data_IF_445947130341
#
_entry.id   IF_445947130341
#
_cell.length_a   1.000
_cell.length_b   1.000
_cell.length_c   1.000
_cell.angle_alpha   90.00
_cell.angle_beta   90.00
_cell.angle_gamma   90.00
#
_symmetry.space_group_name_H-M   'P 1'
#
loop_
_entity.id
_entity.type
_entity.pdbx_description
1 polymer ?
#
# COMPACT_ATOMS: atom_id res chain seq x y z
N UNK A 1 -9.82 -6.13 -17.47
CA UNK A 1 -10.64 -5.72 -15.75
C UNK A 1 -9.71 -5.39 -14.85
N UNK A 2 -8.36 -5.40 -15.39
CA UNK A 2 -7.09 -5.23 -14.91
C UNK A 2 -7.17 -3.26 -14.18
N UNK A 3 -7.53 -2.71 -15.27
CA UNK A 3 -7.55 -1.21 -15.65
C UNK A 3 -8.61 -0.45 -14.12
N UNK A 4 -9.76 -1.39 -14.33
CA UNK A 4 -11.25 -1.15 -13.52
C UNK A 4 -10.58 -1.42 -11.94
N UNK A 5 -9.86 -2.87 -11.67
CA UNK A 5 -9.82 -3.18 -10.56
C UNK A 5 -8.74 -2.14 -10.48
N UNK A 6 -7.79 -1.38 -11.08
CA UNK A 6 -6.28 -1.05 -10.46
C UNK A 6 -7.49 0.72 -9.75
N UNK A 7 -8.43 1.24 -10.52
CA UNK A 7 -9.34 2.30 -10.00
C UNK A 7 -10.07 1.92 -8.86
N UNK A 8 -10.62 0.56 -8.59
CA UNK A 8 -11.34 0.30 -7.74
C UNK A 8 -10.52 0.02 -6.09
N UNK A 9 -9.37 -0.27 -6.12
CA UNK A 9 -8.08 -0.49 -5.71
C UNK A 9 -7.77 0.95 -4.97
N UNK A 10 -7.50 1.77 -6.24
CA UNK A 10 -6.73 2.89 -5.63
C UNK A 10 -8.16 3.86 -5.06
N UNK A 11 -9.23 3.50 -5.54
CA UNK A 11 -9.98 4.78 -4.77
C UNK A 11 -10.43 3.94 -3.01
N UNK A 12 -10.04 2.89 -2.73
CA UNK A 12 -10.34 2.21 -1.63
C UNK A 12 -8.85 2.88 -0.37
N UNK A 13 -7.93 2.69 -1.43
CA UNK A 13 -6.72 3.20 -0.61
C UNK A 13 -6.69 4.32 -0.54
N UNK A 14 -7.18 5.44 -1.65
CA UNK A 14 -6.64 6.92 -1.42
C UNK A 14 -7.12 7.88 0.06
N UNK A 15 -8.38 7.04 0.67
CA UNK A 15 -8.69 7.79 1.68
C UNK A 15 -7.19 7.77 2.78
N UNK A 16 -7.02 6.48 3.38
CA UNK A 16 -5.75 6.32 4.07
C UNK A 16 -4.39 6.73 3.84
N UNK A 17 -4.22 7.27 2.32
CA UNK A 17 -3.41 7.82 1.91
C UNK A 17 -3.19 9.19 2.25
N UNK A 18 -4.51 9.70 2.17
CA UNK A 18 -4.37 11.38 2.57
C UNK A 18 -4.43 11.37 3.98
N UNK A 19 -5.23 10.53 4.64
CA UNK A 19 -5.46 10.94 6.22
C UNK A 19 -3.67 10.87 6.81
N UNK A 20 -2.68 9.76 6.06
CA UNK A 20 -1.53 9.58 6.38
C UNK A 20 -0.76 11.04 6.18
N UNK A 21 -1.05 11.60 4.81
CA UNK A 21 0.03 12.83 4.03
C UNK A 21 -0.41 14.07 4.84
N UNK A 22 -1.97 14.01 5.80
CA UNK A 22 -2.10 15.00 5.94
C UNK A 22 -1.51 14.98 7.81
N UNK A 23 -1.27 13.92 8.55
CA UNK A 23 -0.66 13.77 9.77
C UNK A 23 0.85 14.38 9.77
N UNK A 24 1.20 13.64 8.56
CA UNK A 24 2.76 13.60 8.20
C UNK A 24 2.91 15.41 7.83
N UNK A 25 1.97 15.98 7.59
CA UNK A 25 2.36 17.45 6.87
C UNK A 25 1.90 18.11 7.91
N UNK A 26 1.26 17.65 9.36
CA UNK A 26 0.84 18.28 10.41
C UNK A 26 1.74 18.21 11.34
N UNK A 27 2.36 16.82 11.01
CA UNK A 27 3.81 16.94 12.33
C UNK A 27 4.93 17.97 12.23
N UNK A 28 4.75 18.65 10.59
CA UNK A 28 5.92 19.12 10.80
C UNK A 28 5.91 20.72 11.42
N UNK A 29 7.02 21.23 12.39
CA UNK A 29 6.62 22.18 13.35
C UNK A 29 6.68 23.41 12.71
N UNK A 30 5.33 24.43 13.54
CA UNK A 30 5.07 25.47 13.18
C UNK A 30 6.32 26.62 12.75
N UNK A 31 6.91 26.40 13.90
CA UNK A 31 8.31 27.51 13.95
C UNK A 31 9.38 27.29 12.60
N UNK A 32 9.04 26.36 11.88
CA UNK A 32 9.65 26.41 10.38
C UNK A 32 8.93 27.44 9.72
N UNK A 33 7.78 26.95 9.52
CA UNK A 33 6.51 28.07 8.71
C UNK A 33 6.73 29.33 9.03
N UNK A 34 7.18 29.52 10.22
CA UNK A 34 7.28 30.84 10.63
C UNK A 34 8.74 31.56 10.34
N UNK A 35 10.04 30.72 10.70
CA UNK A 35 11.24 31.06 9.88
C UNK A 35 10.85 31.60 8.52
N UNK A 36 10.01 30.66 7.84
CA UNK A 36 10.40 30.91 6.80
C UNK A 36 9.41 32.39 5.85
N UNK A 37 8.55 32.52 6.82
CA UNK A 37 7.70 33.75 6.54
C UNK A 37 8.58 34.49 6.79
N UNK A 38 9.01 34.82 8.17
CA UNK A 38 10.05 35.92 8.67
C UNK A 38 11.12 36.37 7.69
N UNK A 39 11.46 35.68 6.34
CA UNK A 39 12.97 35.93 5.52
C UNK A 39 11.89 36.17 4.53
N UNK A 40 10.67 36.29 4.53
CA UNK A 40 9.43 36.81 3.45
C UNK A 40 9.15 36.04 2.18
N UNK A 41 9.32 34.69 2.79
CA UNK A 41 9.29 33.30 1.62
C UNK A 41 7.40 33.42 1.59
N UNK A 42 6.90 33.42 0.09
CA UNK A 42 6.02 32.93 0.05
C UNK A 42 5.18 31.79 0.67
N UNK A 43 3.70 31.74 0.85
CA UNK A 43 3.31 30.19 1.30
C UNK A 43 3.42 29.02 0.03
N UNK A 44 3.51 28.87 -1.04
CA UNK A 44 3.55 28.08 -1.98
C UNK A 44 5.35 27.90 -1.94
N UNK A 45 6.31 28.91 -1.35
CA UNK A 45 7.79 28.32 -1.31
C UNK A 45 8.07 27.77 -0.11
N UNK A 46 7.22 28.06 1.03
CA UNK A 46 7.13 27.60 2.11
C UNK A 46 6.91 25.51 1.98
N UNK A 47 5.96 25.39 1.73
CA UNK A 47 5.02 24.31 1.41
C UNK A 47 6.25 23.52 0.30
N UNK A 48 6.81 23.89 -0.85
CA UNK A 48 7.55 23.41 -1.64
C UNK A 48 9.20 23.03 -0.98
N UNK A 49 9.40 23.98 -0.32
CA UNK A 49 11.18 24.07 -0.07
C UNK A 49 10.92 23.45 1.18
N UNK A 50 10.02 23.64 2.46
CA UNK A 50 10.16 23.31 3.95
C UNK A 50 9.30 22.10 4.22
N UNK A 51 7.80 22.68 3.78
CA UNK A 51 6.58 21.55 4.32
C UNK A 51 7.05 20.25 3.94
N UNK A 52 7.35 19.81 2.52
CA UNK A 52 6.86 18.82 1.73
C UNK A 52 8.12 17.97 1.85
N UNK A 53 9.65 18.56 1.90
CA UNK A 53 10.82 17.57 2.21
C UNK A 53 10.35 17.16 3.69
N UNK A 54 10.22 17.72 4.40
CA UNK A 54 10.58 17.85 6.05
C UNK A 54 9.42 16.43 6.08
N UNK A 55 8.22 16.75 5.24
CA UNK A 55 7.08 15.58 5.83
C UNK A 55 6.92 14.15 4.75
N UNK A 56 7.74 14.40 3.75
CA UNK A 56 8.22 13.64 2.61
C UNK A 56 8.42 11.89 3.08
N UNK A 57 9.26 11.40 4.25
CA UNK A 57 9.71 10.61 5.42
C UNK A 57 8.48 10.00 5.64
N UNK A 58 7.80 11.21 6.24
CA UNK A 58 6.16 10.27 7.18
C UNK A 58 5.18 10.28 6.53
N UNK A 59 4.93 10.47 4.86
CA UNK A 59 3.86 10.11 3.67
C UNK A 59 4.57 8.77 3.08
N UNK A 60 6.18 8.92 3.12
CA UNK A 60 6.30 8.18 1.92
C UNK A 60 5.89 6.62 3.11
N UNK A 61 6.40 6.57 4.61
CA UNK A 61 5.71 5.84 5.32
C UNK A 61 4.57 5.43 4.98
N UNK A 62 3.41 6.38 5.44
CA UNK A 62 1.95 6.17 5.43
C UNK A 62 1.31 5.45 4.59
N UNK A 63 2.41 6.15 3.47
CA UNK A 63 1.86 5.86 1.82
C UNK A 63 2.09 3.68 2.17
N UNK A 64 3.14 3.32 2.24
CA UNK A 64 3.56 1.90 1.95
C UNK A 64 3.23 1.14 3.09
N UNK A 65 2.75 1.72 4.43
CA UNK A 65 2.03 1.14 5.47
C UNK A 65 0.42 0.48 4.73
N UNK A 66 0.17 1.78 3.66
CA UNK A 66 -1.22 1.78 3.27
C UNK A 66 -1.17 0.93 2.32
N UNK A 67 -0.35 0.39 1.46
CA UNK A 67 -0.31 -0.53 0.24
C UNK A 67 -0.25 -1.90 1.20
N UNK A 68 0.38 -1.99 1.76
CA UNK A 68 0.55 -3.10 2.60
C UNK A 68 -0.39 -3.66 3.06
N UNK A 69 -1.21 -2.72 3.53
CA UNK A 69 -2.68 -3.32 4.31
C UNK A 69 -3.78 -3.73 3.15
N UNK A 70 -3.34 -2.66 1.85
CA UNK A 70 -4.60 -2.37 0.81
C UNK A 70 -4.08 -4.28 0.48
N UNK A 71 -2.98 -4.77 0.15
CA UNK A 71 -2.80 -6.10 -0.20
C UNK A 71 -2.98 -7.03 0.29
N UNK A 72 -3.26 -6.72 1.79
CA UNK A 72 -3.53 -7.94 2.47
C UNK A 72 -5.06 -8.03 2.67
N UNK A 73 -5.72 -6.57 2.75
CA UNK A 73 -7.32 -6.38 2.67
C UNK A 73 -7.98 -7.24 1.18
N UNK A 74 -7.94 -8.31 1.15
CA UNK A 74 -8.62 -9.32 -0.05
C UNK A 74 -10.01 -9.33 -0.29
N UNK A 75 -10.83 -9.35 1.03
CA UNK A 75 -12.67 -8.61 1.13
C UNK A 75 -13.30 -8.00 -0.13
N UNK A 76 -12.50 -7.06 -0.05
CA UNK A 76 -13.13 -5.76 -1.28
C UNK A 76 -12.98 -6.27 -2.66
N UNK A 77 -11.51 -6.86 -2.95
CA UNK A 77 -11.16 -7.63 -4.15
C UNK A 77 -12.02 -8.52 -4.34
N UNK A 78 -12.70 -9.12 -3.44
CA UNK A 78 -13.49 -10.32 -4.15
C UNK A 78 -14.52 -9.60 -4.48
N UNK A 79 -14.84 -8.58 -3.58
CA UNK A 79 -16.58 -8.07 -3.83
C UNK A 79 -16.18 -7.80 -5.39
N UNK A 80 -15.33 -6.87 -5.83
CA UNK A 80 -15.40 -5.72 -6.67
C UNK A 80 -15.08 -6.86 -8.23
N UNK A 81 -14.89 -8.14 -8.03
CA UNK A 81 -14.91 -8.93 -9.09
C UNK A 81 -13.67 -9.59 -9.61
N UNK A 82 -12.58 -9.95 -8.75
CA UNK A 82 -11.79 -10.81 -8.74
C UNK A 82 -12.01 -12.24 -9.36
N UNK A 83 -12.26 -12.72 -10.34
CA UNK A 83 -12.48 -14.10 -10.58
C UNK A 83 -11.80 -14.80 -10.43
N UNK A 84 -12.60 -15.79 -9.19
CA UNK A 84 -11.98 -16.77 -8.72
C UNK A 84 -11.14 -17.76 -9.45
N UNK A 85 -10.65 -17.87 -10.41
CA UNK A 85 -9.99 -19.08 -11.46
C UNK A 85 -9.71 -18.39 -12.46
N UNK A 86 -8.50 -18.35 -13.16
CA UNK A 86 -8.40 -17.92 -14.64
C UNK A 86 -6.91 -19.13 -14.64
N UNK A 87 -7.58 -19.58 -16.21
CA UNK A 87 -6.08 -21.02 -16.62
C UNK A 87 -5.28 -20.71 -17.14
N UNK A 88 -5.27 -19.41 -17.54
CA UNK A 88 -4.68 -19.05 -18.92
C UNK A 88 -3.93 -18.10 -18.82
N UNK A 89 -2.88 -17.78 -19.52
CA UNK A 89 -1.91 -16.57 -19.56
C UNK A 89 -2.81 -15.24 -19.82
N UNK A 90 -2.28 -13.96 -19.39
CA UNK A 90 -3.33 -13.04 -19.40
C UNK A 90 -2.87 -12.23 -20.80
N UNK A 91 -3.43 -12.55 -22.36
CA UNK A 91 -3.15 -11.52 -23.59
C UNK A 91 -3.16 -10.08 -24.18
N UNK A 92 -3.46 -9.16 -22.53
CA UNK A 92 -3.18 -8.14 -22.94
C UNK A 92 -3.83 -6.93 -21.66
N UNK A 93 -3.65 -5.62 -21.86
CA UNK A 93 -4.12 -4.95 -20.51
C UNK A 93 -5.39 -5.28 -20.22
N UNK A 94 -6.49 -5.75 -20.98
CA UNK A 94 -7.93 -5.66 -20.46
C UNK A 94 -8.48 -7.41 -19.98
N UNK A 95 -6.93 -8.22 -20.14
CA UNK A 95 -7.20 -9.83 -19.09
C UNK A 95 -7.48 -9.83 -18.15
N UNK A 96 -8.02 -11.50 -17.99
CA UNK A 96 -8.34 -11.61 -16.47
C UNK A 96 -7.31 -11.55 -15.37
N UNK A 97 -7.39 -11.30 -14.34
CA UNK A 97 -5.76 -11.74 -13.40
C UNK A 97 -6.45 -11.92 -11.99
N UNK A 98 -5.56 -13.21 -11.38
CA UNK A 98 -5.90 -13.94 -10.20
C UNK A 98 -5.30 -13.17 -9.74
N UNK A 99 -5.58 -13.07 -8.32
CA UNK A 99 -4.84 -12.79 -6.90
C UNK A 99 -4.52 -13.81 -6.28
N UNK A 100 -3.37 -13.95 -5.63
CA UNK A 100 -2.29 -14.53 -4.66
C UNK A 100 -3.71 -15.60 -3.63
N UNK A 101 -4.01 -14.32 -2.72
CA UNK A 101 -5.37 -14.78 -1.67
C UNK A 101 -6.41 -15.28 -2.39
N UNK A 102 -7.02 -14.81 -3.79
CA UNK A 102 -8.24 -16.10 -4.26
C UNK A 102 -7.68 -17.27 -4.78
N UNK A 103 -6.35 -17.39 -4.93
CA UNK A 103 -6.13 -19.11 -5.01
C UNK A 103 -5.85 -19.86 -3.76
N UNK A 104 -5.79 -19.14 -2.91
CA UNK A 104 -5.50 -20.04 -1.28
C UNK A 104 -7.46 -20.34 -1.24
N UNK A 105 -8.10 -19.30 -1.29
CA UNK A 105 -9.28 -19.35 -0.99
C UNK A 105 -10.01 -20.03 -1.20
N UNK A 106 -9.94 -20.40 -3.19
CA UNK A 106 -10.20 -21.72 -3.82
C UNK A 106 -9.92 -23.03 -3.57
N UNK A 107 -8.37 -23.27 -2.86
CA UNK A 107 -7.96 -24.91 -2.62
C UNK A 107 -8.37 -24.60 -1.20
N UNK A 108 -8.80 -23.62 0.01
CA UNK A 108 -9.51 -23.97 1.05
C UNK A 108 -10.69 -24.79 1.06
N UNK A 109 -11.42 -23.85 0.07
CA UNK A 109 -12.65 -24.52 -0.34
C UNK A 109 -13.12 -25.88 -1.04
N UNK A 110 -12.28 -26.66 -1.27
CA UNK A 110 -11.89 -27.71 -1.85
C UNK A 110 -11.42 -28.72 -0.63
N UNK A 111 -12.52 -29.61 -0.41
CA UNK A 111 -12.92 -30.81 0.58
C UNK A 111 -11.73 -31.85 0.62
N UNK A 112 -10.42 -32.08 -0.61
CA UNK A 112 -9.51 -32.84 -0.62
C UNK A 112 -7.94 -32.89 0.03
N UNK A 113 -7.55 -33.43 1.31
CA UNK A 113 -6.61 -33.35 2.51
C UNK A 113 -5.88 -32.39 1.61
N UNK A 114 -5.21 -33.10 0.38
CA UNK A 114 -4.17 -32.66 -0.23
C UNK A 114 -4.06 -31.39 -0.55
N UNK A 115 -4.86 -30.62 -0.91
CA UNK A 115 -5.40 -29.06 -0.76
C UNK A 115 -5.64 -28.45 0.06
N UNK A 116 -5.89 -29.26 1.08
CA UNK A 116 -5.53 -28.30 2.54
C UNK A 116 -3.83 -28.03 3.38
N UNK A 117 -3.03 -29.13 2.94
CA UNK A 117 -1.46 -29.13 3.26
C UNK A 117 -0.77 -27.73 1.78
N UNK A 118 -1.17 -27.70 1.01
CA UNK A 118 -0.75 -26.56 -0.20
C UNK A 118 -1.55 -25.36 0.15
N UNK A 119 -2.89 -25.32 0.79
CA UNK A 119 -3.32 -24.07 1.31
C UNK A 119 -2.30 -23.54 2.05
N UNK A 120 -2.14 -24.53 3.17
CA UNK A 120 -1.63 -23.95 4.20
C UNK A 120 0.08 -23.77 4.23
N UNK A 121 0.52 -24.04 3.10
CA UNK A 121 2.14 -23.50 3.15
C UNK A 121 1.69 -22.59 1.90
N UNK A 122 0.35 -22.26 1.17
CA UNK A 122 0.83 -20.79 0.61
C UNK A 122 0.27 -19.82 1.47
N UNK A 123 -0.33 -19.86 2.65
CA UNK A 123 -0.52 -19.05 3.74
C UNK A 123 0.30 -18.75 4.27
N UNK A 124 1.63 -19.24 4.66
CA UNK A 124 3.03 -19.48 5.19
C UNK A 124 3.58 -18.82 4.36
N UNK A 125 4.17 -18.76 2.67
CA UNK A 125 4.47 -18.01 1.98
C UNK A 125 3.93 -17.14 1.73
N UNK A 126 2.65 -16.61 1.94
CA UNK A 126 1.94 -15.15 1.76
C UNK A 126 3.31 -14.37 2.99
N UNK A 127 2.35 -15.43 4.40
CA UNK A 127 2.91 -14.23 5.72
C UNK A 127 3.93 -13.65 5.56
N UNK A 128 5.23 -14.93 5.29
CA UNK A 128 6.93 -14.76 5.06
C UNK A 128 7.02 -13.43 4.07
N UNK A 129 6.52 -13.09 3.30
CA UNK A 129 6.52 -12.44 2.27
C UNK A 129 5.72 -10.90 2.42
N UNK A 130 4.58 -10.76 3.34
CA UNK A 130 4.06 -9.93 3.82
C UNK A 130 5.34 -9.17 4.80
N UNK A 131 5.90 -10.04 5.97
CA UNK A 131 6.34 -9.89 7.18
C UNK A 131 7.83 -9.28 6.57
N UNK A 132 8.25 -10.37 5.43
CA UNK A 132 9.34 -9.48 4.79
C UNK A 132 9.81 -7.93 4.48
N UNK A 133 8.52 -7.73 3.06
CA UNK A 133 7.86 -6.35 2.72
C UNK A 133 7.83 -5.40 3.32
N UNK A 134 7.19 -5.73 5.25
CA UNK A 134 6.68 -4.49 6.30
C UNK A 134 7.65 -4.21 6.67
N UNK A 135 8.69 -5.39 7.09
CA UNK A 135 10.45 -5.32 7.86
C UNK A 135 10.79 -4.47 7.29
N UNK A 136 10.97 -4.31 5.53
CA UNK A 136 11.85 -4.34 4.98
C UNK A 136 11.54 -2.54 5.21
N UNK A 137 10.18 -2.22 4.67
CA UNK A 137 9.94 -0.71 4.69
C UNK A 137 9.77 -0.16 5.87
N UNK A 138 9.61 -0.77 7.39
CA UNK A 138 10.78 -0.20 8.43
C UNK A 138 11.66 0.25 8.25
N UNK A 139 12.37 -0.78 7.94
CA UNK A 139 13.85 -0.95 8.15
C UNK A 139 14.14 0.64 7.44
N UNK A 140 13.79 0.79 6.33
CA UNK A 140 14.26 1.79 4.97
C UNK A 140 14.24 3.39 6.00
N UNK A 141 12.50 3.34 6.28
CA UNK A 141 11.71 4.33 7.12
C UNK A 141 13.36 4.70 7.90
N UNK A 142 13.75 3.71 8.75
CA UNK A 142 14.34 4.21 10.27
C UNK A 142 15.46 4.95 9.50
N UNK A 143 16.30 4.13 8.06
CA UNK A 143 17.60 4.89 7.91
C UNK A 143 17.19 6.35 7.22
N UNK A 144 16.44 6.58 6.28
CA UNK A 144 16.11 7.67 6.26
C UNK A 144 15.36 9.04 6.95
N UNK A 145 15.09 8.65 8.17
CA UNK A 145 14.96 9.24 9.45
C UNK A 145 16.25 9.51 10.28
N UNK A 146 16.99 8.87 10.19
CA UNK A 146 18.62 8.90 11.00
C UNK A 146 19.17 10.25 10.02
N UNK A 147 19.18 10.33 8.44
CA UNK A 147 19.34 11.63 7.59
C UNK A 147 18.92 12.78 7.58
N UNK A 148 17.77 13.04 8.23
CA UNK A 148 17.13 13.89 8.24
C UNK A 148 17.13 14.82 9.89
#
# INVERSE_FOLDING_TARGET
TIIAAGLTLALLILPIIIINAQEAIRAVPRSLRQASYGVGATKWQTVWNHVLPNSMAGILTGTILAISRAIGETAPLIVVGASTFIVTDPDGPFAKFTALPILIYNWTARPQDQFRDIAAAAIIVLLALLLTLNATAIVLRNRFQRQL
#
